data_IF_806876563995
#
_entry.id   IF_806876563995
#
_cell.length_a   1.000
_cell.length_b   1.000
_cell.length_c   1.000
_cell.angle_alpha   90.00
_cell.angle_beta   90.00
_cell.angle_gamma   90.00
#
_symmetry.space_group_name_H-M   'P 1'
#
loop_
_entity.id
_entity.type
_entity.pdbx_description
1 polymer ?
#
# COMPACT_ATOMS: atom_id res chain seq x y z
N UNK A 1 -11.63 3.11 0.29
CA UNK A 1 -10.05 3.01 0.83
C UNK A 1 -9.77 4.10 1.60
N UNK A 2 -9.54 4.11 2.90
CA UNK A 2 -9.28 5.55 3.52
C UNK A 2 -8.14 5.56 3.49
N UNK A 3 -7.79 6.61 2.62
CA UNK A 3 -5.94 7.54 2.29
C UNK A 3 -5.81 7.62 3.93
N UNK A 4 -4.70 7.28 4.20
CA UNK A 4 -3.83 7.87 5.55
C UNK A 4 -2.54 8.73 4.98
N UNK A 5 -2.42 9.88 5.46
CA UNK A 5 -1.47 10.65 5.20
C UNK A 5 -0.96 10.86 6.38
N UNK A 6 0.81 10.69 6.09
CA UNK A 6 1.81 11.36 7.82
C UNK A 6 2.39 12.44 6.69
N UNK A 7 3.00 13.76 7.89
CA UNK A 7 3.96 14.40 7.52
C UNK A 7 5.25 13.80 8.22
N UNK A 8 6.04 13.59 7.50
CA UNK A 8 7.28 12.46 7.77
C UNK A 8 8.41 13.86 7.58
N UNK A 9 9.46 14.05 8.13
CA UNK A 9 10.45 14.71 8.08
C UNK A 9 11.43 15.16 9.55
N UNK A 10 12.44 15.94 9.68
CA UNK A 10 13.24 16.49 10.25
C UNK A 10 14.31 17.31 10.18
N UNK A 11 15.50 17.63 10.70
CA UNK A 11 16.45 18.20 10.57
C UNK A 11 17.42 17.39 9.93
N UNK A 12 18.02 17.41 8.72
CA UNK A 12 19.10 16.74 7.87
C UNK A 12 20.51 17.17 8.04
N UNK A 13 21.22 16.32 7.79
CA UNK A 13 22.88 16.69 7.98
C UNK A 13 23.21 17.43 6.84
N UNK A 14 22.60 17.52 5.74
CA UNK A 14 22.94 18.65 4.57
C UNK A 14 21.32 19.03 3.77
N UNK A 15 21.82 19.86 2.68
CA UNK A 15 20.57 20.33 1.98
C UNK A 15 19.78 19.61 1.05
N UNK A 16 20.97 18.19 0.80
CA UNK A 16 20.35 17.23 0.19
C UNK A 16 19.49 16.38 0.26
N UNK A 17 19.00 16.59 1.78
CA UNK A 17 18.24 15.38 2.60
C UNK A 17 17.95 14.60 2.87
N UNK A 18 19.58 13.83 2.33
CA UNK A 18 19.29 12.72 2.40
C UNK A 18 19.89 11.68 3.68
N UNK A 19 20.13 12.47 5.06
CA UNK A 19 20.10 12.00 6.06
C UNK A 19 19.99 12.82 7.70
N UNK A 20 19.46 12.15 8.33
CA UNK A 20 19.03 12.71 9.69
C UNK A 20 20.37 13.60 10.24
N UNK A 21 20.20 14.68 10.66
CA UNK A 21 21.77 15.30 11.35
C UNK A 21 21.84 14.45 12.28
N UNK A 22 23.10 14.16 12.86
CA UNK A 22 23.26 13.20 14.05
C UNK A 22 23.26 13.84 15.94
N UNK A 23 22.31 12.97 15.94
CA UNK A 23 21.35 12.83 17.32
C UNK A 23 20.09 13.47 17.41
N UNK A 24 19.55 13.25 16.38
CA UNK A 24 18.41 14.03 16.33
C UNK A 24 17.74 12.88 15.33
N UNK A 25 15.75 12.43 15.20
CA UNK A 25 15.05 11.79 14.94
C UNK A 25 14.29 12.53 13.93
N UNK A 26 13.84 11.16 12.95
CA UNK A 26 13.00 12.00 12.00
C UNK A 26 11.31 11.38 12.93
N UNK A 27 10.83 12.94 12.58
CA UNK A 27 9.73 13.34 13.35
C UNK A 27 8.59 12.43 11.95
N UNK A 28 7.72 11.75 12.53
CA UNK A 28 6.69 11.29 11.90
C UNK A 28 5.35 11.57 12.18
N UNK A 29 4.69 12.83 11.98
CA UNK A 29 3.28 12.75 12.40
C UNK A 29 1.89 12.23 11.73
N UNK A 30 1.04 11.81 12.59
CA UNK A 30 -0.22 11.36 11.87
C UNK A 30 -0.74 9.94 12.70
N UNK A 31 -1.42 9.42 11.73
CA UNK A 31 -2.35 9.08 10.63
C UNK A 31 -3.64 10.50 10.69
N UNK A 32 -3.36 10.91 9.31
CA UNK A 32 -4.33 12.07 8.92
C UNK A 32 -5.51 11.11 7.90
N UNK A 33 -6.48 11.52 8.39
CA UNK A 33 -7.32 10.92 7.28
C UNK A 33 -7.90 11.89 6.25
N UNK A 34 -6.95 13.06 6.22
CA UNK A 34 -7.16 14.19 4.72
C UNK A 34 -6.31 14.07 4.30
N UNK A 35 -5.55 15.28 3.58
CA UNK A 35 -4.54 15.79 2.80
C UNK A 35 -4.63 17.23 3.48
N UNK A 36 -5.33 18.00 3.42
CA UNK A 36 -5.71 19.24 3.74
C UNK A 36 -5.48 19.50 5.40
N UNK A 37 -5.78 18.25 6.37
CA UNK A 37 -5.19 17.80 7.38
C UNK A 37 -3.74 17.85 7.53
N UNK A 38 -3.29 16.77 6.88
CA UNK A 38 -1.97 16.71 6.88
C UNK A 38 -0.63 18.27 6.12
N UNK A 39 -1.63 18.73 5.54
CA UNK A 39 -0.96 19.85 5.03
C UNK A 39 -1.03 21.17 5.68
N UNK A 40 -2.16 21.01 6.69
CA UNK A 40 -2.07 21.98 7.66
C UNK A 40 -0.68 22.01 8.95
N UNK A 41 -0.52 20.88 8.99
CA UNK A 41 0.65 20.28 9.87
C UNK A 41 1.59 20.24 9.58
N UNK A 42 1.70 19.74 7.87
CA UNK A 42 3.01 20.13 7.41
C UNK A 42 3.42 21.80 7.16
N UNK A 43 2.52 22.27 6.85
CA UNK A 43 2.65 24.05 7.00
C UNK A 43 3.25 24.67 8.46
N UNK A 44 2.33 23.82 9.63
CA UNK A 44 2.70 24.64 10.68
C UNK A 44 4.63 24.49 10.93
N UNK A 45 4.72 22.71 10.00
CA UNK A 45 5.71 22.81 10.93
C UNK A 45 6.92 23.38 9.88
N UNK A 46 7.02 23.65 8.81
CA UNK A 46 7.50 24.06 7.94
C UNK A 46 7.64 25.63 8.16
N UNK A 47 6.72 26.48 8.96
CA UNK A 47 7.33 27.80 9.55
C UNK A 47 7.94 27.56 10.99
N UNK A 48 7.10 26.93 11.45
CA UNK A 48 8.39 26.23 12.92
C UNK A 48 10.30 26.83 12.08
N UNK A 49 10.15 25.30 11.74
CA UNK A 49 11.47 25.72 10.98
C UNK A 49 12.31 26.79 9.95
N UNK A 50 11.37 27.82 9.72
CA UNK A 50 11.57 28.42 8.55
C UNK A 50 13.16 28.77 8.50
N UNK A 51 13.40 29.09 9.56
CA UNK A 51 14.99 29.94 9.84
C UNK A 51 16.36 28.53 9.63
N UNK A 52 15.63 27.33 9.66
CA UNK A 52 16.71 26.60 9.27
C UNK A 52 17.03 25.75 7.40
N UNK A 53 17.58 25.91 7.17
CA UNK A 53 17.60 25.70 5.47
C UNK A 53 17.98 23.41 5.85
N UNK A 54 17.94 23.12 6.96
CA UNK A 54 18.34 21.56 6.90
C UNK A 54 16.92 20.93 7.32
N UNK A 55 15.69 21.76 7.94
CA UNK A 55 14.37 21.58 7.95
C UNK A 55 14.02 21.06 6.69
N UNK A 56 13.19 20.02 6.37
CA UNK A 56 12.54 19.82 5.37
C UNK A 56 11.04 18.37 6.25
N UNK A 57 10.19 18.79 5.87
CA UNK A 57 9.37 17.86 6.05
C UNK A 57 8.35 17.78 4.99
N UNK A 58 8.21 16.23 4.13
CA UNK A 58 7.26 15.94 3.42
C UNK A 58 5.72 15.05 4.03
N UNK A 59 4.77 15.40 2.85
CA UNK A 59 3.68 14.56 3.34
C UNK A 59 3.59 13.11 2.54
N UNK A 60 3.39 12.06 3.15
CA UNK A 60 3.61 10.81 2.71
C UNK A 60 2.09 10.06 2.75
N UNK A 61 1.77 9.69 1.59
CA UNK A 61 0.25 8.74 1.81
C UNK A 61 0.68 7.19 1.93
N UNK A 62 0.20 7.20 2.83
CA UNK A 62 0.29 5.68 3.66
C UNK A 62 -0.89 4.58 2.26
N UNK A 63 0.18 4.19 1.36
CA UNK A 63 -0.32 3.32 0.43
C UNK A 63 -0.56 1.57 1.50
N UNK A 64 -1.47 1.48 1.43
CA UNK A 64 -2.17 0.36 1.99
C UNK A 64 -2.07 -0.53 0.55
N UNK A 65 -1.10 -1.16 0.17
CA UNK A 65 -0.93 -1.91 -0.70
C UNK A 65 -2.26 -3.34 -0.32
N UNK A 66 -3.40 -3.22 -1.15
CA UNK A 66 -4.63 -4.11 -1.09
C UNK A 66 -4.04 -5.31 -2.17
N UNK A 67 -3.55 -6.49 -1.43
CA UNK A 67 -3.94 -8.13 -1.84
C UNK A 67 -5.20 -8.74 -2.12
N UNK A 68 -5.24 -8.98 -3.21
CA UNK A 68 -6.51 -9.70 -3.83
C UNK A 68 -6.51 -11.00 -4.19
N UNK A 69 -6.92 -12.25 -4.04
CA UNK A 69 -6.71 -13.17 -4.62
C UNK A 69 -8.27 -13.18 -5.84
N UNK A 70 -7.72 -13.73 -7.09
CA UNK A 70 -8.56 -13.59 -8.03
C UNK A 70 -8.42 -14.57 -8.90
N UNK A 71 -9.78 -15.34 -9.36
CA UNK A 71 -9.63 -16.08 -10.13
C UNK A 71 -11.27 -17.26 -10.02
N UNK A 72 -10.91 -18.37 -11.01
CA UNK A 72 -12.62 -19.55 -10.80
C UNK A 72 -12.13 -20.32 -12.07
N UNK A 73 -13.48 -20.55 -12.45
CA UNK A 73 -13.37 -22.18 -13.63
C UNK A 73 -13.10 -21.47 -14.86
N UNK A 74 -12.65 -22.00 -15.54
CA UNK A 74 -12.69 -21.50 -16.93
C UNK A 74 -13.17 -22.25 -18.37
N UNK A 75 -13.52 -21.97 -19.34
CA UNK A 75 -14.02 -22.67 -20.20
C UNK A 75 -12.88 -23.32 -20.44
N UNK A 76 -11.45 -22.78 -20.61
CA UNK A 76 -10.68 -23.74 -21.66
C UNK A 76 -8.83 -23.39 -20.55
N UNK A 77 -7.88 -23.59 -20.73
CA UNK A 77 -6.94 -23.91 -20.34
C UNK A 77 -5.95 -22.44 -20.57
N UNK A 78 -6.47 -21.92 -21.54
CA UNK A 78 -6.08 -20.47 -22.00
C UNK A 78 -6.54 -18.93 -20.88
N UNK A 79 -7.75 -19.54 -20.26
CA UNK A 79 -8.35 -18.93 -19.38
C UNK A 79 -8.44 -17.02 -19.35
N UNK A 80 -9.23 -17.29 -20.76
CA UNK A 80 -9.83 -15.96 -21.35
C UNK A 80 -10.93 -16.12 -20.83
N UNK A 81 -11.45 -17.09 -20.76
CA UNK A 81 -13.57 -17.07 -21.08
C UNK A 81 -13.82 -17.67 -19.26
N UNK A 82 -14.67 -17.36 -18.56
CA UNK A 82 -14.91 -17.78 -17.39
C UNK A 82 -16.03 -19.40 -17.76
N UNK A 83 -16.02 -20.08 -17.09
CA UNK A 83 -16.89 -21.67 -17.30
C UNK A 83 -18.88 -20.85 -17.35
N UNK A 84 -18.75 -20.06 -15.97
CA UNK A 84 -19.76 -19.59 -15.26
C UNK A 84 -20.29 -18.41 -16.01
N UNK A 85 -20.02 -17.73 -17.07
CA UNK A 85 -20.52 -16.88 -17.94
C UNK A 85 -20.67 -15.46 -16.72
N UNK A 86 -20.02 -15.81 -15.64
CA UNK A 86 -20.27 -14.47 -14.38
C UNK A 86 -18.60 -13.62 -14.64
N UNK A 87 -18.05 -12.95 -13.49
CA UNK A 87 -16.78 -12.59 -13.10
C UNK A 87 -16.32 -13.41 -12.60
N UNK A 88 -15.13 -12.90 -12.10
CA UNK A 88 -13.82 -14.02 -11.39
C UNK A 88 -14.38 -13.92 -9.72
N UNK A 89 -14.34 -14.69 -8.93
CA UNK A 89 -14.04 -14.60 -7.96
C UNK A 89 -12.84 -13.49 -7.30
N UNK A 90 -13.47 -13.24 -6.44
CA UNK A 90 -12.47 -11.83 -5.43
C UNK A 90 -12.38 -11.93 -4.22
N UNK A 91 -11.35 -12.08 -3.44
CA UNK A 91 -11.32 -12.87 -1.91
C UNK A 91 -9.94 -11.71 -1.78
N UNK A 92 -10.48 -11.27 -0.91
CA UNK A 92 -9.63 -9.89 0.25
C UNK A 92 -10.54 -8.79 0.57
N UNK A 93 -10.00 -7.28 0.88
CA UNK A 93 -8.26 -7.38 0.70
C UNK A 93 -7.77 -7.54 2.04
N UNK A 94 -6.48 -8.01 1.43
CA UNK A 94 -5.85 -9.07 2.10
C UNK A 94 -4.30 -7.44 2.39
N UNK A 95 -4.30 -7.22 3.62
CA UNK A 95 -2.88 -6.70 4.53
C UNK A 95 -1.68 -7.11 4.05
N UNK A 96 -1.33 -8.39 3.24
CA UNK A 96 0.47 -8.58 3.16
C UNK A 96 -0.18 -9.66 2.19
N UNK A 97 1.24 -9.70 1.51
CA UNK A 97 1.06 -10.73 -0.06
C UNK A 97 1.25 -12.22 1.45
N UNK A 98 1.85 -12.48 2.26
CA UNK A 98 1.87 -13.88 3.06
C UNK A 98 -0.03 -14.01 2.78
N UNK A 99 -0.77 -13.36 3.90
CA UNK A 99 -2.04 -13.45 3.51
C UNK A 99 -2.44 -13.40 2.62
N UNK A 100 -2.42 -12.93 1.39
CA UNK A 100 -3.27 -13.18 -0.10
C UNK A 100 -2.45 -14.79 -0.47
N UNK A 101 -1.41 -14.76 -0.30
CA UNK A 101 -0.65 -16.27 -0.72
C UNK A 101 -1.30 -17.62 -0.17
N UNK A 102 -1.21 -17.56 1.20
CA UNK A 102 -1.74 -18.32 1.99
C UNK A 102 -3.32 -18.79 1.62
N UNK A 103 -4.27 -17.70 1.50
CA UNK A 103 -5.19 -17.61 0.86
C UNK A 103 -5.17 -18.46 -0.66
N UNK A 104 -4.53 -18.01 -2.02
CA UNK A 104 -4.43 -18.64 -2.98
C UNK A 104 -3.65 -19.54 -2.98
N UNK A 105 -2.88 -20.47 -2.26
CA UNK A 105 -2.46 -21.75 -2.16
C UNK A 105 -3.70 -22.56 -1.42
N UNK A 106 -4.49 -22.60 -0.29
CA UNK A 106 -5.55 -22.91 0.15
C UNK A 106 -6.61 -22.89 -1.31
N UNK A 107 -7.05 -22.27 -2.13
CA UNK A 107 -7.81 -22.59 -3.36
C UNK A 107 -7.34 -23.52 -4.23
N UNK A 108 -5.66 -22.84 -4.92
CA UNK A 108 -5.37 -23.97 -6.08
C UNK A 108 -4.70 -24.89 -5.48
N UNK A 109 -4.96 -25.58 -4.08
CA UNK A 109 -5.07 -26.92 -3.43
C UNK A 109 -6.21 -27.58 -3.49
N UNK A 110 -7.32 -26.57 -3.11
CA UNK A 110 -8.85 -27.28 -3.50
C UNK A 110 -8.97 -27.72 -4.80
N UNK A 111 -8.81 -27.04 -5.52
CA UNK A 111 -8.87 -27.18 -6.99
C UNK A 111 -8.21 -27.74 -7.66
N UNK A 112 -7.28 -28.82 -6.86
CA UNK A 112 -6.14 -29.00 -7.96
C UNK A 112 -6.44 -30.11 -9.00
N UNK A 113 -7.44 -30.62 -8.79
CA UNK A 113 -7.56 -31.93 -9.84
C UNK A 113 -8.71 -31.08 -10.82
N UNK A 114 -8.62 -29.46 -10.74
CA UNK A 114 -9.35 -29.04 -11.89
C UNK A 114 -8.25 -28.13 -12.97
N UNK A 115 -8.03 -28.95 -13.91
CA UNK A 115 -7.30 -28.07 -14.78
C UNK A 115 -7.90 -26.57 -15.78
N UNK A 116 -8.91 -26.56 -15.42
CA UNK A 116 -9.68 -25.40 -15.46
C UNK A 116 -9.76 -24.50 -14.25
N UNK A 117 -9.37 -24.72 -13.15
CA UNK A 117 -9.21 -23.94 -12.19
C UNK A 117 -8.23 -22.69 -12.05
N UNK A 118 -8.26 -22.00 -12.11
CA UNK A 118 -6.74 -20.79 -11.77
C UNK A 118 -7.11 -19.48 -10.80
N UNK A 119 -6.24 -19.73 -9.84
CA UNK A 119 -5.98 -17.85 -8.97
C UNK A 119 -4.93 -17.61 -9.23
N UNK A 120 -5.02 -16.33 -8.87
CA UNK A 120 -3.50 -15.13 -9.26
C UNK A 120 -3.73 -14.27 -7.97
N UNK A 121 -2.78 -13.72 -7.48
CA UNK A 121 -3.06 -12.37 -6.70
C UNK A 121 -2.72 -11.49 -7.54
N UNK A 122 -3.22 -10.38 -7.35
CA UNK A 122 -3.19 -8.83 -8.30
C UNK A 122 -3.35 -7.82 -6.63
N UNK A 123 -2.35 -6.71 -6.75
CA UNK A 123 -1.99 -5.78 -6.04
C UNK A 123 -2.67 -4.62 -6.39
N UNK A 124 -3.72 -4.09 -5.55
CA UNK A 124 -4.62 -2.80 -6.27
C UNK A 124 -4.42 -1.68 -4.85
#
# INVERSE_FOLDING_TARGET
>A
MSSRYWVVGGIYADTNFSQIAAGRDETRLGPFDDYDQAKAVWRAKAMETVDDAHARYSIEKESHDEFWVIGGNYTDTNFHKLADGGSEQRFGPFTSYEQAQREWKARSMAAIDDAYARYRIEKL
#
